data_IF_053577904276
#
_entry.id   IF_053577904276
#
_cell.length_a   1.000
_cell.length_b   1.000
_cell.length_c   1.000
_cell.angle_alpha   90.00
_cell.angle_beta   90.00
_cell.angle_gamma   90.00
#
_symmetry.space_group_name_H-M   'P 1'
#
loop_
_entity.id
_entity.type
_entity.pdbx_description
1 polymer ?
#
# COMPACT_ATOMS: atom_id res chain seq x y z
N UNK A 1 -26.22 -25.26 -53.67
CA UNK A 1 -27.00 -24.21 -52.09
C UNK A 1 -26.14 -25.29 -51.08
N UNK A 2 -25.50 -23.93 -50.72
CA UNK A 2 -24.59 -24.45 -48.89
C UNK A 2 -25.62 -24.14 -47.72
N UNK A 3 -25.91 -25.02 -47.33
CA UNK A 3 -26.99 -24.89 -46.27
C UNK A 3 -26.27 -24.10 -45.19
N UNK A 4 -26.56 -22.72 -44.63
CA UNK A 4 -25.94 -22.21 -43.49
C UNK A 4 -26.21 -23.07 -42.48
N UNK A 5 -25.29 -23.08 -41.21
CA UNK A 5 -25.02 -24.32 -40.22
C UNK A 5 -26.18 -23.08 -39.49
N UNK A 6 -27.41 -24.09 -38.71
CA UNK A 6 -28.51 -23.46 -37.78
C UNK A 6 -27.58 -23.08 -36.84
N UNK A 7 -27.06 -22.49 -36.11
CA UNK A 7 -26.61 -21.93 -35.26
C UNK A 7 -28.09 -20.98 -34.44
N UNK A 8 -27.85 -21.26 -32.97
CA UNK A 8 -28.97 -20.72 -32.16
C UNK A 8 -29.40 -19.73 -32.15
N UNK A 9 -30.36 -19.26 -31.81
CA UNK A 9 -30.75 -17.62 -32.03
C UNK A 9 -30.91 -17.61 -30.86
N UNK A 10 -30.82 -16.59 -30.04
CA UNK A 10 -30.60 -15.85 -28.63
C UNK A 10 -31.86 -14.58 -28.36
N UNK A 11 -32.55 -14.30 -27.94
CA UNK A 11 -32.92 -12.63 -27.11
C UNK A 11 -31.86 -12.56 -26.05
N UNK A 12 -31.66 -10.98 -26.48
CA UNK A 12 -30.90 -10.76 -25.42
C UNK A 12 -31.27 -10.94 -23.98
N UNK A 13 -32.22 -11.15 -23.45
CA UNK A 13 -32.12 -11.83 -21.89
C UNK A 13 -31.76 -13.15 -22.01
N UNK A 14 -32.31 -13.93 -22.65
CA UNK A 14 -31.63 -15.38 -22.93
C UNK A 14 -30.05 -15.24 -22.94
N UNK A 15 -29.42 -14.18 -23.49
CA UNK A 15 -28.03 -14.64 -24.19
C UNK A 15 -27.32 -13.48 -22.28
N UNK A 16 -27.74 -13.03 -21.81
CA UNK A 16 -27.22 -12.36 -20.83
C UNK A 16 -27.34 -13.39 -19.94
N UNK A 17 -28.72 -13.78 -19.43
CA UNK A 17 -28.68 -15.08 -18.76
C UNK A 17 -27.73 -16.09 -18.80
N UNK A 18 -27.13 -17.01 -19.71
CA UNK A 18 -26.66 -17.58 -20.21
C UNK A 18 -25.07 -17.21 -20.07
N UNK A 19 -24.69 -15.98 -20.47
CA UNK A 19 -23.18 -15.53 -20.14
C UNK A 19 -23.02 -15.43 -18.46
N UNK A 20 -24.04 -14.90 -18.08
CA UNK A 20 -24.16 -14.72 -16.65
C UNK A 20 -24.01 -16.47 -15.63
N UNK A 21 -24.49 -17.56 -16.20
CA UNK A 21 -24.52 -18.61 -15.59
C UNK A 21 -22.88 -19.50 -15.92
N UNK A 22 -22.47 -18.88 -17.41
CA UNK A 22 -21.23 -19.60 -17.39
C UNK A 22 -20.30 -18.48 -16.60
N UNK A 23 -19.97 -17.61 -16.58
CA UNK A 23 -19.21 -16.52 -15.61
C UNK A 23 -18.88 -17.03 -14.38
N UNK A 24 -20.53 -17.55 -13.43
CA UNK A 24 -20.54 -17.78 -12.50
C UNK A 24 -20.23 -19.19 -11.99
N UNK A 25 -20.39 -19.61 -12.88
CA UNK A 25 -20.04 -21.58 -12.70
C UNK A 25 -18.77 -21.61 -13.46
N UNK A 26 -17.55 -20.91 -14.46
CA UNK A 26 -16.48 -20.76 -14.73
C UNK A 26 -15.48 -20.09 -13.63
N UNK A 27 -16.11 -18.81 -13.03
CA UNK A 27 -15.19 -18.32 -11.50
C UNK A 27 -15.76 -19.02 -10.24
N UNK A 28 -14.58 -19.95 -9.58
CA UNK A 28 -15.93 -19.70 -8.35
C UNK A 28 -15.37 -18.40 -7.60
N UNK A 29 -15.35 -18.55 -6.29
CA UNK A 29 -14.77 -17.17 -5.44
C UNK A 29 -13.25 -16.43 -5.57
N UNK A 30 -13.25 -15.50 -6.23
CA UNK A 30 -11.56 -15.30 -6.11
C UNK A 30 -10.73 -13.90 -5.71
N UNK A 31 -9.85 -13.95 -5.65
CA UNK A 31 -8.98 -12.64 -5.25
C UNK A 31 -8.82 -11.89 -6.45
N UNK A 32 -8.76 -10.24 -6.52
CA UNK A 32 -8.95 -9.33 -7.56
C UNK A 32 -7.95 -8.37 -6.90
N UNK A 33 -6.64 -8.26 -7.28
CA UNK A 33 -6.02 -7.13 -7.06
C UNK A 33 -5.82 -5.99 -8.21
N UNK A 34 -6.18 -4.65 -7.69
CA UNK A 34 -6.08 -3.22 -8.06
C UNK A 34 -6.26 -2.35 -7.80
N UNK A 35 -6.01 -1.22 -8.51
CA UNK A 35 -6.33 0.54 -8.00
C UNK A 35 -7.06 0.59 -8.57
N UNK A 36 -8.28 1.10 -6.74
CA UNK A 36 -9.48 1.58 -6.61
C UNK A 36 -9.47 2.71 -7.54
N UNK A 37 -10.42 2.68 -8.50
CA UNK A 37 -10.83 4.40 -9.39
C UNK A 37 -12.23 4.56 -9.11
N UNK A 38 -13.05 5.62 -9.69
CA UNK A 38 -14.28 6.04 -9.52
C UNK A 38 -15.48 5.30 -8.87
N UNK A 39 -14.64 5.25 -7.73
CA UNK A 39 -15.70 5.26 -6.28
C UNK A 39 -16.70 6.30 -6.19
N UNK A 40 -18.12 5.49 -5.79
CA UNK A 40 -18.90 6.06 -5.64
C UNK A 40 -19.86 5.67 -4.50
N UNK A 41 -20.42 6.43 -3.68
CA UNK A 41 -21.15 6.41 -2.20
C UNK A 41 -22.93 6.38 -1.66
N UNK A 42 -23.27 6.08 -2.77
CA UNK A 42 -24.90 6.83 -2.36
C UNK A 42 -25.54 6.17 -1.30
N UNK A 43 -26.99 7.52 -1.46
CA UNK A 43 -27.41 7.26 0.21
C UNK A 43 -27.87 5.47 0.52
N UNK A 44 -28.02 4.94 -0.19
CA UNK A 44 -28.01 3.28 0.15
C UNK A 44 -27.17 2.89 0.55
N UNK A 45 -25.98 3.45 0.89
CA UNK A 45 -24.87 2.58 1.63
C UNK A 45 -24.25 1.36 0.61
N UNK A 46 -24.33 1.14 -0.59
CA UNK A 46 -23.63 0.24 -1.25
C UNK A 46 -22.56 0.76 -1.50
N UNK A 47 -21.29 0.20 -2.03
CA UNK A 47 -20.30 1.34 -2.65
C UNK A 47 -20.23 0.52 -4.16
N UNK A 48 -19.75 1.61 -5.14
CA UNK A 48 -20.22 1.28 -6.72
C UNK A 48 -18.05 1.91 -6.54
N UNK A 49 -17.47 0.90 -7.30
CA UNK A 49 -15.74 1.35 -7.45
C UNK A 49 -15.36 0.47 -8.91
N UNK A 50 -13.94 0.72 -9.54
CA UNK A 50 -13.73 0.35 -10.90
C UNK A 50 -12.02 -0.36 -10.11
N UNK A 51 -11.89 -1.38 -10.04
CA UNK A 51 -10.61 -1.97 -10.13
C UNK A 51 -9.67 -2.00 -11.28
N UNK A 52 -8.79 -0.88 -11.34
CA UNK A 52 -8.49 -1.27 -12.23
C UNK A 52 -6.21 -1.49 -12.09
N UNK A 53 -5.87 -2.19 -13.51
CA UNK A 53 -4.35 -2.26 -13.53
C UNK A 53 -3.79 -1.14 -14.67
N UNK A 54 -2.37 -1.94 -15.10
CA UNK A 54 -1.92 -0.86 -16.77
C UNK A 54 -2.66 -1.49 -17.99
N UNK A 55 -3.17 -2.39 -17.97
CA UNK A 55 -3.95 -2.88 -19.35
C UNK A 55 -5.80 -2.68 -19.14
N UNK A 56 -6.27 -3.24 -17.63
CA UNK A 56 -7.63 -3.57 -18.02
C UNK A 56 -8.36 -2.79 -16.53
N UNK A 57 -9.59 -2.75 -16.47
CA UNK A 57 -10.64 -2.47 -15.62
C UNK A 57 -11.82 -3.08 -15.32
N UNK A 58 -12.40 -3.09 -14.33
CA UNK A 58 -13.93 -3.99 -13.83
C UNK A 58 -14.52 -3.27 -13.03
N UNK A 59 -15.82 -3.10 -13.20
CA UNK A 59 -16.48 -2.75 -12.41
C UNK A 59 -16.98 -3.96 -11.29
N UNK A 60 -17.43 -3.01 -10.05
CA UNK A 60 -16.98 -3.49 -8.85
C UNK A 60 -18.40 -3.17 -7.94
N UNK A 61 -19.20 -4.27 -7.26
CA UNK A 61 -20.45 -3.71 -6.35
C UNK A 61 -20.10 -3.81 -4.92
N UNK A 62 -20.25 -3.19 -4.30
CA UNK A 62 -19.68 -3.74 -2.77
C UNK A 62 -20.97 -3.75 -1.83
N UNK A 63 -22.08 -4.26 -1.17
CA UNK A 63 -23.26 -4.04 -0.97
C UNK A 63 -23.22 -4.06 0.68
N UNK A 64 -24.06 -3.47 1.22
CA UNK A 64 -23.93 -2.73 3.10
C UNK A 64 -23.55 -4.02 3.42
N UNK A 65 -24.58 -5.34 3.67
CA UNK A 65 -24.03 -5.94 4.60
C UNK A 65 -22.72 -6.69 4.35
N UNK A 66 -22.44 -6.74 3.35
CA UNK A 66 -20.73 -7.68 2.72
C UNK A 66 -19.94 -6.52 3.45
N UNK A 67 -19.95 -5.29 3.44
CA UNK A 67 -19.13 -4.19 4.47
C UNK A 67 -18.80 -4.28 5.59
N UNK A 68 -19.67 -5.24 6.65
CA UNK A 68 -19.72 -5.34 8.07
C UNK A 68 -18.57 -6.17 8.40
N UNK A 69 -17.67 -5.57 9.30
CA UNK A 69 -16.67 -6.21 9.56
C UNK A 69 -15.38 -5.84 9.02
N UNK A 70 -15.30 -5.33 8.18
CA UNK A 70 -13.94 -4.76 6.78
C UNK A 70 -13.61 -3.95 7.60
N UNK A 71 -12.52 -3.87 8.06
CA UNK A 71 -11.36 -2.53 8.53
C UNK A 71 -10.80 -1.46 7.57
N UNK A 72 -10.97 -1.96 6.03
CA UNK A 72 -10.59 -1.37 4.76
C UNK A 72 -11.82 -0.73 5.05
N UNK A 73 -11.01 1.14 4.12
CA UNK A 73 -12.17 2.22 3.47
C UNK A 73 -11.56 2.34 2.12
N UNK A 74 -12.35 1.82 1.28
CA UNK A 74 -11.46 2.09 -0.18
C UNK A 74 -11.64 3.51 0.10
N UNK A 75 -10.53 4.33 -1.00
CA UNK A 75 -10.35 5.43 -1.49
C UNK A 75 -9.56 5.25 -3.05
N UNK A 76 -9.95 6.46 -4.06
CA UNK A 76 -9.19 6.33 -5.31
C UNK A 76 -8.33 6.26 -5.29
N UNK A 77 -7.09 5.60 -5.94
CA UNK A 77 -5.84 5.65 -5.71
C UNK A 77 -5.27 4.65 -5.08
N UNK A 78 -6.50 4.38 -4.30
CA UNK A 78 -5.90 3.22 -3.00
C UNK A 78 -5.72 1.60 -3.80
N UNK A 79 -4.61 1.24 -3.56
CA UNK A 79 -4.11 -0.45 -4.52
C UNK A 79 -4.96 -1.18 -3.31
N UNK A 80 -6.11 -2.11 -3.86
CA UNK A 80 -6.49 -3.17 -2.90
C UNK A 80 -6.77 -4.33 -3.28
N UNK A 81 -6.73 -5.99 -2.21
CA UNK A 81 -7.19 -6.88 -2.95
C UNK A 81 -8.69 -7.25 -2.34
N UNK A 82 -9.56 -7.42 -3.42
CA UNK A 82 -11.06 -8.11 -3.70
C UNK A 82 -11.60 -9.57 -3.76
N UNK A 83 -11.73 -10.03 -2.50
CA UNK A 83 -12.91 -10.67 -2.46
C UNK A 83 -13.81 -11.42 -3.11
N UNK A 84 -14.22 -11.66 -4.64
CA UNK A 84 -15.61 -11.34 -5.07
C UNK A 84 -15.61 -12.85 -5.73
N UNK A 85 -17.32 -12.43 -6.49
CA UNK A 85 -17.85 -13.34 -6.95
C UNK A 85 -17.56 -12.61 -8.48
N UNK A 86 -17.28 -13.40 -9.41
CA UNK A 86 -17.67 -12.81 -11.04
C UNK A 86 -18.92 -13.26 -11.00
N UNK A 87 -20.21 -12.04 -11.98
CA UNK A 87 -21.06 -12.07 -12.74
C UNK A 87 -21.55 -10.85 -13.64
N UNK A 88 -22.15 -10.78 -14.11
CA UNK A 88 -22.86 -9.89 -15.14
C UNK A 88 -24.37 -9.33 -14.73
N UNK A 89 -24.52 -8.15 -14.85
CA UNK A 89 -25.59 -7.32 -14.35
C UNK A 89 -26.60 -7.76 -15.79
N UNK A 90 -27.27 -8.47 -15.27
CA UNK A 90 -28.32 -9.14 -16.68
C UNK A 90 -28.99 -8.21 -17.31
N UNK A 91 -29.34 -6.83 -16.32
CA UNK A 91 -30.90 -5.64 -17.06
C UNK A 91 -29.81 -4.79 -17.90
N UNK A 92 -28.32 -4.90 -17.70
CA UNK A 92 -27.52 -3.94 -18.21
C UNK A 92 -26.39 -4.50 -19.63
N UNK A 93 -26.04 -5.86 -19.48
CA UNK A 93 -25.24 -6.47 -20.16
C UNK A 93 -24.01 -6.28 -19.59
N UNK A 94 -23.78 -5.70 -18.57
CA UNK A 94 -22.54 -5.30 -17.46
C UNK A 94 -21.38 -6.79 -17.02
N UNK A 95 -20.85 -6.71 -17.33
CA UNK A 95 -19.25 -7.61 -16.45
C UNK A 95 -18.79 -7.21 -15.37
N UNK A 96 -19.39 -7.59 -14.06
CA UNK A 96 -18.85 -7.44 -13.02
C UNK A 96 -18.65 -8.22 -11.88
N UNK A 97 -17.57 -7.38 -10.72
CA UNK A 97 -17.65 -8.45 -9.68
C UNK A 97 -18.35 -7.93 -8.30
N UNK A 98 -18.89 -8.84 -7.53
CA UNK A 98 -19.63 -8.43 -6.56
C UNK A 98 -18.44 -8.86 -5.30
N UNK A 99 -18.04 -7.71 -4.60
CA UNK A 99 -17.10 -7.74 -3.40
C UNK A 99 -18.23 -8.50 -2.49
N UNK A 100 -17.44 -9.35 -2.07
CA UNK A 100 -17.38 -10.30 -0.35
C UNK A 100 -16.71 -9.39 0.90
N UNK A 101 -15.03 -9.57 0.40
CA UNK A 101 -14.53 -9.02 1.18
C UNK A 101 -13.31 -7.64 0.95
N UNK A 102 -12.76 -6.76 1.49
CA UNK A 102 -11.88 -6.08 0.79
C UNK A 102 -10.56 -5.78 2.10
N UNK A 103 -9.34 -5.96 1.39
CA UNK A 103 -7.98 -5.96 2.29
C UNK A 103 -6.96 -4.86 1.20
N UNK A 104 -6.27 -4.22 2.20
CA UNK A 104 -5.31 -3.25 1.82
C UNK A 104 -4.76 -4.48 1.05
N UNK A 105 -4.08 -3.65 -0.48
CA UNK A 105 -2.88 -4.73 -0.77
C UNK A 105 -1.75 -3.80 -1.29
N UNK A 106 -0.34 -4.21 -0.68
CA UNK A 106 0.53 -3.56 -1.04
C UNK A 106 2.11 -3.53 0.07
N UNK A 107 1.61 -4.01 1.47
CA UNK A 107 2.51 -4.48 2.08
C UNK A 107 3.13 -5.41 1.95
N UNK A 108 2.80 -6.25 1.59
CA UNK A 108 3.32 -7.62 0.58
C UNK A 108 4.53 -6.91 -0.65
N UNK A 109 4.38 -6.22 -0.93
CA UNK A 109 4.97 -5.58 -2.12
C UNK A 109 6.17 -4.49 -1.79
N UNK A 110 5.87 -3.84 -0.72
CA UNK A 110 6.76 -2.72 -0.08
C UNK A 110 7.33 -4.06 0.85
N UNK A 111 7.34 -4.64 1.52
CA UNK A 111 7.75 -5.71 2.34
C UNK A 111 8.89 -6.77 1.33
N UNK A 112 8.42 -6.84 0.17
CA UNK A 112 9.19 -7.86 -0.46
C UNK A 112 9.89 -6.67 -1.23
N UNK A 113 9.76 -5.59 -1.55
CA UNK A 113 11.17 -4.45 -1.88
C UNK A 113 11.98 -4.20 -1.26
N UNK A 114 11.29 -4.16 0.38
CA UNK A 114 12.17 -3.81 0.99
C UNK A 114 13.27 -5.01 1.95
N UNK A 115 12.64 -6.11 1.95
CA UNK A 115 13.50 -7.08 1.87
C UNK A 115 14.39 -7.29 0.84
N UNK A 116 14.29 -7.38 -0.41
CA UNK A 116 15.19 -7.67 -1.63
C UNK A 116 16.22 -6.35 -1.45
N UNK A 117 15.90 -4.92 -1.73
CA UNK A 117 16.62 -4.37 -0.84
C UNK A 117 17.82 -4.40 0.13
N UNK A 118 17.29 -4.55 1.45
CA UNK A 118 17.70 -5.42 2.62
C UNK A 118 19.10 -5.98 2.47
N UNK A 119 18.55 -7.05 1.30
CA UNK A 119 19.57 -8.55 1.23
C UNK A 119 20.73 -7.87 0.15
N UNK A 120 20.15 -6.98 -1.24
CA UNK A 120 21.08 -6.21 -1.96
C UNK A 120 21.98 -5.36 -0.76
N UNK A 121 22.03 -4.47 0.26
CA UNK A 121 22.68 -3.90 0.88
C UNK A 121 23.38 -4.97 1.98
N UNK A 122 22.65 -5.78 2.38
CA UNK A 122 23.45 -6.86 3.24
C UNK A 122 24.51 -7.71 2.77
N UNK A 123 24.14 -8.09 1.38
CA UNK A 123 25.21 -8.24 0.64
C UNK A 123 26.68 -7.91 -0.16
N UNK A 124 26.00 -6.40 0.19
CA UNK A 124 27.37 -5.19 -0.08
C UNK A 124 28.15 -4.95 1.21
N UNK A 125 27.45 -6.32 1.87
CA UNK A 125 28.54 -6.03 3.14
C UNK A 125 28.50 -4.56 4.22
N UNK A 126 27.85 -3.45 3.83
CA UNK A 126 27.16 -2.57 4.36
C UNK A 126 26.95 -2.62 6.15
N UNK A 127 26.08 -3.79 6.85
CA UNK A 127 25.99 -4.11 7.35
C UNK A 127 26.99 -4.57 8.77
N UNK A 128 28.61 -4.72 7.97
CA UNK A 128 29.00 -6.20 8.44
C UNK A 128 29.53 -5.11 10.15
N UNK A 129 29.64 -6.04 11.11
CA UNK A 129 29.90 -5.64 12.64
C UNK A 129 31.40 -4.86 12.37
N UNK A 130 32.20 -5.35 11.55
CA UNK A 130 33.54 -4.62 11.49
C UNK A 130 33.43 -2.87 10.82
N UNK A 131 32.99 -2.69 9.52
CA UNK A 131 32.31 -1.41 9.21
C UNK A 131 31.50 -0.31 10.64
N UNK A 132 30.96 -0.52 11.58
CA UNK A 132 30.23 -0.36 12.61
C UNK A 132 31.56 0.30 13.50
N UNK A 133 31.39 1.86 13.71
CA UNK A 133 31.98 2.34 14.77
C UNK A 133 32.10 1.99 15.91
N UNK A 134 32.77 1.99 17.22
CA UNK A 134 32.27 1.50 19.07
C UNK A 134 31.66 2.78 19.11
N UNK A 135 30.42 2.42 19.93
CA UNK A 135 29.55 3.44 20.57
C UNK A 135 30.46 4.12 21.74
N UNK A 136 30.68 5.02 22.32
CA UNK A 136 31.48 5.75 23.31
C UNK A 136 30.61 5.50 24.93
N UNK A 137 31.03 4.84 25.73
CA UNK A 137 30.37 4.78 27.16
C UNK A 137 29.67 5.62 27.64
N UNK A 138 30.18 6.91 27.26
CA UNK A 138 29.87 8.44 27.91
C UNK A 138 29.68 9.27 26.71
N UNK A 139 28.62 9.53 26.04
CA UNK A 139 28.95 10.70 24.89
C UNK A 139 28.61 11.84 25.56
N UNK A 140 29.71 12.69 24.67
CA UNK A 140 29.77 14.13 25.19
C UNK A 140 28.50 15.20 25.09
N UNK A 141 28.50 14.87 23.13
CA UNK A 141 27.14 15.47 22.55
C UNK A 141 26.65 14.26 21.50
N UNK A 142 25.37 14.14 21.45
CA UNK A 142 24.61 13.55 20.55
C UNK A 142 24.04 14.51 19.14
N UNK A 143 24.09 14.14 18.17
CA UNK A 143 23.42 14.20 16.58
C UNK A 143 22.01 13.39 16.80
N UNK A 144 21.01 14.47 16.47
CA UNK A 144 19.80 13.92 16.20
C UNK A 144 19.50 14.19 14.94
N UNK A 145 19.06 13.44 13.46
CA UNK A 145 18.64 14.00 12.00
C UNK A 145 17.52 13.36 12.27
N UNK A 146 16.79 14.20 12.09
CA UNK A 146 14.79 13.85 12.33
C UNK A 146 14.19 14.80 11.72
N UNK A 147 12.89 14.72 11.81
CA UNK A 147 12.04 15.77 11.11
C UNK A 147 11.63 16.83 12.75
N UNK A 148 11.40 17.83 12.49
CA UNK A 148 11.55 19.19 13.51
C UNK A 148 10.29 19.53 14.27
N UNK A 149 9.08 18.92 13.73
CA UNK A 149 7.96 18.62 13.93
C UNK A 149 7.06 17.31 14.90
N UNK A 150 7.96 16.14 14.41
CA UNK A 150 7.45 15.00 14.55
C UNK A 150 7.60 14.17 16.05
N UNK A 151 6.88 13.65 16.57
CA UNK A 151 6.99 12.64 17.93
C UNK A 151 8.42 12.46 17.78
N UNK A 152 8.87 11.82 17.07
CA UNK A 152 9.98 11.17 17.65
C UNK A 152 11.04 12.34 18.29
N UNK A 153 11.48 13.27 17.64
CA UNK A 153 12.09 14.31 18.19
C UNK A 153 11.93 14.61 19.74
N UNK A 154 10.58 14.61 20.19
CA UNK A 154 9.84 15.38 21.73
C UNK A 154 10.25 13.36 22.08
N UNK A 155 10.32 12.75 21.72
CA UNK A 155 10.08 11.43 22.71
C UNK A 155 11.90 10.92 23.01
N UNK A 156 12.66 11.28 22.09
CA UNK A 156 14.37 11.92 22.07
C UNK A 156 14.44 12.44 23.03
N UNK A 157 13.99 13.85 23.13
CA UNK A 157 14.80 14.62 23.91
C UNK A 157 13.44 14.49 25.58
N UNK A 158 12.61 14.00 25.44
CA UNK A 158 12.26 13.79 26.95
C UNK A 158 13.23 12.51 27.28
N UNK A 159 13.56 12.00 26.93
CA UNK A 159 13.95 10.72 27.58
C UNK A 159 15.38 10.90 27.73
N UNK A 160 16.16 11.95 27.03
CA UNK A 160 17.23 12.15 27.61
C UNK A 160 17.06 13.51 28.89
N UNK A 161 16.13 13.86 28.31
CA UNK A 161 16.27 15.41 29.73
C UNK A 161 15.69 14.27 31.45
N UNK A 162 15.22 13.00 31.31
CA UNK A 162 14.87 11.98 32.09
C UNK A 162 16.13 11.26 32.56
N UNK A 163 17.07 10.68 31.52
CA UNK A 163 17.92 9.56 31.23
C UNK A 163 19.04 10.65 31.76
N UNK A 164 19.81 11.66 30.80
CA UNK A 164 20.78 12.73 30.42
C UNK A 164 20.84 14.13 30.40
N UNK A 165 20.06 14.48 31.36
CA UNK A 165 19.52 15.99 31.43
C UNK A 165 20.39 17.27 31.06
N UNK A 166 21.80 17.09 31.08
CA UNK A 166 22.88 17.57 30.75
C UNK A 166 23.76 17.43 29.54
N UNK A 167 23.40 16.43 28.92
CA UNK A 167 23.97 15.71 27.42
C UNK A 167 23.57 16.56 26.56
N UNK A 168 24.35 17.39 25.85
CA UNK A 168 24.55 18.57 24.63
C UNK A 168 23.63 17.90 23.72
N UNK A 169 22.53 18.25 22.91
CA UNK A 169 21.73 17.42 21.77
C UNK A 169 21.38 18.83 20.86
N UNK A 170 21.97 18.32 19.33
CA UNK A 170 22.18 18.89 18.33
C UNK A 170 21.13 18.54 17.47
N UNK A 171 20.03 19.29 17.16
CA UNK A 171 18.93 18.71 15.89
C UNK A 171 19.86 19.14 14.53
N UNK A 172 19.39 18.03 13.52
CA UNK A 172 19.54 18.39 12.31
C UNK A 172 18.22 17.90 11.85
N UNK A 173 17.31 19.14 11.33
CA UNK A 173 16.46 18.56 10.61
C UNK A 173 16.00 18.52 9.18
N UNK A 174 15.25 17.50 9.11
CA UNK A 174 15.32 16.76 7.60
C UNK A 174 13.81 16.07 7.38
N UNK A 175 13.36 16.03 6.31
CA UNK A 175 12.22 15.35 5.90
C UNK A 175 12.76 13.66 5.97
N UNK A 176 12.44 12.69 6.59
CA UNK A 176 12.15 11.24 6.97
C UNK A 176 11.80 10.45 5.84
N UNK A 177 10.70 10.81 4.88
CA UNK A 177 9.86 10.23 4.01
C UNK A 177 9.59 11.23 2.54
N UNK A 178 9.41 9.84 1.55
CA UNK A 178 9.30 10.84 0.58
C UNK A 178 10.87 10.72 -0.54
N UNK A 179 10.58 11.40 -1.59
CA UNK A 179 11.43 11.27 -2.40
C UNK A 179 12.89 12.20 -1.95
N UNK A 180 12.66 13.55 -1.36
CA UNK A 180 14.08 13.80 -1.12
C UNK A 180 14.65 13.42 0.24
N UNK A 181 13.56 12.74 1.10
CA UNK A 181 14.56 11.89 2.19
C UNK A 181 16.30 11.13 2.00
N UNK A 182 16.08 10.81 0.93
CA UNK A 182 17.42 9.61 0.92
C UNK A 182 18.37 10.99 1.07
N UNK A 183 18.38 11.91 0.27
CA UNK A 183 19.37 13.04 -0.40
C UNK A 183 19.72 14.05 0.86
N UNK A 184 18.63 14.13 1.76
CA UNK A 184 18.91 14.92 2.47
C UNK A 184 18.91 14.24 4.26
N UNK A 185 19.02 12.83 4.33
CA UNK A 185 19.29 12.44 5.66
C UNK A 185 21.01 12.61 5.60
N UNK A 186 21.93 11.58 3.72
CA UNK A 186 22.61 11.40 3.50
C UNK A 186 23.91 12.80 3.83
N UNK A 187 22.91 14.02 3.52
CA UNK A 187 23.96 15.19 3.70
C UNK A 187 23.86 15.80 4.80
N UNK A 188 22.83 15.40 5.82
CA UNK A 188 22.55 15.82 7.67
C UNK A 188 23.59 14.49 8.37
N UNK A 189 23.89 13.71 7.50
CA UNK A 189 25.02 12.55 8.14
C UNK A 189 26.13 13.12 7.70
N UNK A 190 26.62 13.72 6.96
CA UNK A 190 27.85 14.28 6.86
C UNK A 190 28.08 15.63 7.53
N UNK A 191 27.11 16.70 7.54
CA UNK A 191 26.88 17.68 8.25
C UNK A 191 27.47 16.96 9.98
N UNK A 192 26.62 16.65 10.37
CA UNK A 192 26.71 15.68 11.80
C UNK A 192 28.28 15.32 11.92
N UNK A 193 29.24 14.72 10.40
CA UNK A 193 30.37 14.55 11.00
C UNK A 193 31.22 15.55 11.26
N UNK A 194 31.06 16.61 10.80
CA UNK A 194 31.56 18.20 10.79
C UNK A 194 31.65 19.04 12.02
N UNK A 195 30.79 18.45 13.05
CA UNK A 195 30.36 19.52 13.87
C UNK A 195 31.65 18.80 15.20
N UNK A 196 32.01 19.44 15.75
CA UNK A 196 33.05 19.36 16.31
C UNK A 196 32.45 18.65 17.97
N UNK A 197 32.85 17.96 18.60
CA UNK A 197 32.66 17.00 19.77
C UNK A 197 31.42 16.26 19.78
N UNK A 198 30.69 15.71 17.96
CA UNK A 198 29.46 15.11 18.34
C UNK A 198 29.86 13.89 17.91
N UNK A 199 30.00 12.65 19.59
CA UNK A 199 30.02 11.11 19.45
C UNK A 199 29.28 10.04 19.34
N UNK A 200 28.09 10.95 19.04
CA UNK A 200 27.09 9.99 18.17
C UNK A 200 26.08 10.37 17.33
#
# INVERSE_FOLDING_TARGET
MLTEPRLATYSVTELNRTARMLLETGFPLIWVEGEVSNLSRPASGHLYLTLKDAGAQVRCAWFKPQQRGNRVKPENGKLVRAFCRVTLYEARGDYQLVIQELREAGEGLLQKKFEELKQRLLAQGLFEQRRKRPLPAWPRRIAVITSASGAAVRDILTTLKRRFRSLPVVLIPVTVQGDSAAAEIAAALQQAGEIPHVDV
#
